data_IF_591138262045
#
_entry.id   IF_591138262045
#
_cell.length_a   1.000
_cell.length_b   1.000
_cell.length_c   1.000
_cell.angle_alpha   90.00
_cell.angle_beta   90.00
_cell.angle_gamma   90.00
#
_symmetry.space_group_name_H-M   'P 1'
#
loop_
_entity.id
_entity.type
_entity.pdbx_description
1 polymer ?
#
# COMPACT_ATOMS: atom_id res chain seq x y z
N UNK A 1 -6.77 0.75 42.51
CA UNK A 1 -7.04 1.49 41.40
C UNK A 1 -5.76 1.92 41.14
N UNK A 2 -4.85 1.47 39.67
CA UNK A 2 -3.68 2.22 39.40
C UNK A 2 -3.94 3.00 38.01
N UNK A 3 -4.31 4.34 38.19
CA UNK A 3 -4.87 5.04 36.77
C UNK A 3 -3.07 5.07 35.49
N UNK A 4 -3.48 4.18 34.52
CA UNK A 4 -2.56 4.20 33.51
C UNK A 4 -2.36 5.69 32.77
N UNK A 5 -1.43 6.31 33.16
CA UNK A 5 -1.14 7.67 32.03
C UNK A 5 -0.58 7.17 30.66
N UNK A 6 -1.84 7.32 29.61
CA UNK A 6 -1.58 6.83 28.35
C UNK A 6 -0.61 8.47 27.83
N UNK A 7 0.92 7.73 27.42
CA UNK A 7 1.47 8.79 26.73
C UNK A 7 0.70 9.71 25.84
N UNK A 8 0.64 10.96 25.66
CA UNK A 8 0.38 11.52 24.67
C UNK A 8 1.23 11.48 23.43
N UNK A 9 0.87 11.08 21.88
CA UNK A 9 1.24 10.58 21.01
C UNK A 9 2.52 12.57 21.00
N UNK A 10 3.60 12.42 20.61
CA UNK A 10 3.99 13.83 20.02
C UNK A 10 3.63 14.70 19.10
N UNK A 11 3.23 15.93 19.11
CA UNK A 11 2.50 16.63 18.08
C UNK A 11 3.61 16.30 16.63
N UNK A 12 2.75 16.02 15.22
CA UNK A 12 3.97 16.06 14.27
C UNK A 12 4.78 17.07 14.06
N UNK A 13 5.94 16.51 13.76
CA UNK A 13 6.87 17.91 13.01
C UNK A 13 6.69 18.24 11.98
N UNK A 14 6.95 19.67 11.82
CA UNK A 14 6.61 20.03 10.34
C UNK A 14 7.03 19.97 8.80
N UNK A 15 8.27 18.86 8.92
CA UNK A 15 8.61 17.83 8.04
C UNK A 15 7.41 17.08 7.58
N UNK A 16 6.47 16.19 8.78
CA UNK A 16 5.87 15.26 8.95
C UNK A 16 4.08 16.06 8.37
N UNK A 17 3.73 17.09 8.96
CA UNK A 17 3.12 18.03 8.05
C UNK A 17 3.11 17.99 6.86
N UNK A 18 3.80 18.83 6.08
CA UNK A 18 4.47 18.74 4.84
C UNK A 18 4.23 17.64 3.79
N UNK A 19 4.75 16.70 4.30
CA UNK A 19 4.74 14.86 3.89
C UNK A 19 3.28 14.69 3.52
N UNK A 20 2.45 14.81 4.73
CA UNK A 20 1.22 14.27 5.04
C UNK A 20 0.13 15.22 3.79
N UNK A 21 0.57 16.54 3.96
CA UNK A 21 -0.32 17.20 2.51
C UNK A 21 -0.25 17.02 1.86
N UNK A 22 1.32 16.53 1.59
CA UNK A 22 2.02 15.75 -0.24
C UNK A 22 1.10 14.49 -0.69
N UNK A 23 1.15 13.42 0.43
CA UNK A 23 0.30 12.53 0.52
C UNK A 23 -0.90 12.60 -0.04
N UNK A 24 -1.83 13.29 0.69
CA UNK A 24 -2.93 13.69 1.00
C UNK A 24 -3.34 14.42 -0.48
N UNK A 25 -2.74 15.18 -0.79
CA UNK A 25 -2.79 15.71 -2.25
C UNK A 25 -2.46 14.58 -3.67
N UNK A 26 -1.44 13.47 -3.34
CA UNK A 26 -1.24 12.87 -4.21
C UNK A 26 -2.26 11.84 -4.51
N UNK A 27 -3.10 11.25 -3.00
CA UNK A 27 -4.64 10.33 -3.10
C UNK A 27 -5.71 10.98 -3.34
N UNK A 28 -6.04 12.36 -3.04
CA UNK A 28 -7.39 12.99 -3.86
C UNK A 28 -6.80 13.49 -5.13
N UNK A 29 -6.01 13.99 -5.65
CA UNK A 29 -5.86 14.87 -6.64
C UNK A 29 -4.73 13.65 -7.72
N UNK A 30 -4.09 13.65 -7.50
CA UNK A 30 -2.89 12.69 -8.43
C UNK A 30 -1.32 13.51 -8.26
N UNK A 31 -0.57 12.49 -9.28
CA UNK A 31 0.87 12.98 -8.75
C UNK A 31 1.22 14.38 -9.68
N UNK A 32 0.46 14.50 -10.14
CA UNK A 32 0.11 15.62 -11.75
C UNK A 32 0.06 16.82 -10.92
N UNK A 33 -0.88 16.81 -9.89
CA UNK A 33 -1.57 18.20 -8.98
C UNK A 33 -0.49 18.16 -7.43
N UNK A 34 -0.36 17.46 -7.35
CA UNK A 34 0.74 17.22 -6.20
C UNK A 34 2.14 18.07 -6.53
N UNK A 35 1.71 20.00 -6.84
CA UNK A 35 3.12 20.36 -6.71
C UNK A 35 3.28 21.52 -5.44
N UNK A 36 4.93 21.70 -5.62
CA UNK A 36 5.22 22.48 -4.15
C UNK A 36 4.49 23.70 -3.73
N UNK A 37 3.66 24.18 -4.67
CA UNK A 37 2.98 25.85 -4.26
C UNK A 37 1.62 24.77 -3.72
N UNK A 38 0.74 23.46 -4.60
CA UNK A 38 -0.05 22.95 -3.10
C UNK A 38 0.34 22.26 -2.13
N UNK A 39 0.99 21.68 -2.30
CA UNK A 39 1.43 20.97 -0.68
C UNK A 39 1.97 22.37 -0.11
N UNK A 40 2.32 23.65 -0.31
CA UNK A 40 2.58 24.69 0.65
C UNK A 40 1.09 24.98 0.89
N UNK A 41 -0.29 25.04 0.09
CA UNK A 41 -1.23 25.78 0.67
C UNK A 41 -1.74 25.02 1.76
N UNK A 42 -2.09 23.62 1.12
CA UNK A 42 -2.22 22.46 2.07
C UNK A 42 -1.76 22.52 3.49
N UNK A 43 -0.70 21.84 3.79
CA UNK A 43 0.34 22.34 4.71
C UNK A 43 -0.27 23.50 5.52
N UNK A 44 -0.10 24.92 5.17
CA UNK A 44 -0.36 25.98 5.62
C UNK A 44 1.12 26.54 5.90
N UNK A 45 1.73 26.11 4.99
CA UNK A 45 3.36 26.41 5.31
C UNK A 45 4.20 27.85 4.56
N UNK A 46 4.63 28.40 4.85
CA UNK A 46 5.67 29.15 3.79
C UNK A 46 6.57 28.44 3.09
N UNK A 47 6.73 29.21 2.14
CA UNK A 47 7.83 28.72 0.92
C UNK A 47 8.97 28.67 1.34
N UNK A 48 9.84 29.26 2.68
CA UNK A 48 10.70 29.16 2.72
C UNK A 48 11.20 28.12 3.88
N UNK A 49 9.51 27.74 4.60
CA UNK A 49 9.66 26.41 5.55
C UNK A 49 9.22 25.30 4.77
N UNK A 50 8.96 25.00 3.51
CA UNK A 50 8.75 24.34 2.61
C UNK A 50 10.65 23.70 2.11
N UNK A 51 10.70 24.74 1.45
CA UNK A 51 12.11 24.84 0.94
C UNK A 51 13.57 24.41 1.78
N UNK A 52 13.04 24.54 3.03
CA UNK A 52 14.27 24.41 4.54
C UNK A 52 14.24 22.71 4.81
N UNK A 53 12.87 21.79 4.53
CA UNK A 53 12.97 20.71 4.79
C UNK A 53 12.46 19.83 3.41
N UNK A 54 12.56 20.41 2.17
CA UNK A 54 12.73 20.08 0.90
C UNK A 54 13.05 20.79 0.12
N UNK A 55 14.66 20.85 -0.06
CA UNK A 55 15.27 21.55 -0.66
C UNK A 55 14.94 21.77 -2.72
N UNK A 56 14.26 20.28 -2.63
CA UNK A 56 13.43 20.11 -4.29
C UNK A 56 12.23 19.35 -4.20
N UNK A 57 11.68 19.70 -5.55
CA UNK A 57 10.45 18.84 -5.86
C UNK A 57 10.85 17.13 -5.31
N UNK A 58 11.86 16.72 -6.02
CA UNK A 58 12.04 15.37 -6.46
C UNK A 58 12.16 15.03 -4.70
N UNK A 59 13.02 15.65 -3.43
CA UNK A 59 12.92 15.27 -2.09
C UNK A 59 11.68 15.12 -1.62
N UNK A 60 10.52 15.96 -1.88
CA UNK A 60 9.83 16.41 -1.62
C UNK A 60 8.92 15.17 -1.98
N UNK A 61 9.12 14.78 -3.31
CA UNK A 61 8.09 13.15 -4.24
C UNK A 61 8.84 12.17 -3.30
N UNK A 62 9.71 11.97 -3.17
CA UNK A 62 10.41 10.85 -2.39
C UNK A 62 9.85 10.69 -0.90
N UNK A 63 10.40 11.83 -0.16
CA UNK A 63 9.47 10.82 1.30
C UNK A 63 7.90 11.03 0.99
N UNK A 64 7.18 11.78 0.23
CA UNK A 64 5.95 11.48 -0.54
C UNK A 64 5.30 9.81 -0.44
N UNK A 65 6.48 9.41 -1.51
CA UNK A 65 6.57 7.97 -1.52
C UNK A 65 6.55 7.01 -0.16
N UNK A 66 7.86 7.38 0.09
CA UNK A 66 7.92 6.27 1.28
C UNK A 66 6.91 6.59 2.23
N UNK A 67 6.28 7.75 2.62
CA UNK A 67 5.02 7.99 3.53
C UNK A 67 4.33 6.90 3.07
N UNK A 68 3.79 7.35 1.73
CA UNK A 68 2.38 7.12 0.89
C UNK A 68 2.71 5.26 1.19
N UNK A 69 3.99 4.18 0.41
CA UNK A 69 3.76 3.21 0.76
C UNK A 69 4.06 2.28 2.28
N UNK A 70 4.75 3.11 2.83
CA UNK A 70 4.70 2.71 4.37
C UNK A 70 3.34 2.57 5.17
N UNK A 71 2.41 3.26 4.57
CA UNK A 71 0.94 3.99 5.28
C UNK A 71 0.35 2.72 4.48
N UNK A 72 0.41 2.52 3.22
CA UNK A 72 -0.15 0.81 2.55
C UNK A 72 0.08 -0.58 3.59
N UNK A 73 1.70 -0.65 3.32
CA UNK A 73 2.41 -1.81 4.20
C UNK A 73 1.37 -1.97 5.69
N UNK A 74 1.71 -0.50 6.56
CA UNK A 74 0.55 -0.78 7.81
C UNK A 74 -1.07 -0.80 8.00
N UNK A 75 -1.51 -0.60 6.72
CA UNK A 75 -2.64 -0.70 6.75
C UNK A 75 -3.13 -2.29 6.36
N UNK A 76 -2.48 -3.11 5.65
CA UNK A 76 -2.25 -4.37 5.14
C UNK A 76 -1.79 -5.47 6.26
N UNK A 77 -0.54 -4.86 6.80
CA UNK A 77 -0.19 -5.32 8.37
C UNK A 77 -1.24 -5.36 9.28
N UNK A 78 -2.23 -4.15 9.44
CA UNK A 78 -3.00 -3.85 10.75
C UNK A 78 -4.72 -4.71 10.08
N UNK A 79 -4.54 -4.97 8.71
CA UNK A 79 -5.92 -6.25 8.50
C UNK A 79 -5.29 -7.20 9.13
N UNK A 80 -4.37 -7.43 8.74
CA UNK A 80 -3.71 -9.10 9.03
C UNK A 80 -3.67 -9.75 10.26
N UNK A 81 -3.08 -8.09 11.31
CA UNK A 81 -3.01 -9.09 12.49
C UNK A 81 -4.87 -8.80 13.29
N UNK A 82 -5.66 -8.51 12.65
CA UNK A 82 -7.36 -8.78 13.23
C UNK A 82 -7.45 -10.04 12.47
N UNK A 83 -7.07 -10.72 11.76
CA UNK A 83 -7.42 -12.06 11.88
C UNK A 83 -6.91 -12.64 12.61
N UNK A 84 -7.83 -13.70 13.58
CA UNK A 84 -7.70 -14.91 14.61
C UNK A 84 -6.64 -16.04 13.89
N UNK A 85 -7.06 -16.38 12.81
CA UNK A 85 -5.77 -16.96 12.04
C UNK A 85 -6.29 -16.89 10.38
N UNK A 86 -5.21 -16.93 10.13
CA UNK A 86 -5.40 -16.28 8.37
C UNK A 86 -5.57 -17.48 7.52
N UNK A 87 -4.42 -18.08 8.25
CA UNK A 87 -4.08 -20.07 7.14
C UNK A 87 -5.37 -20.64 7.50
N UNK A 88 -6.40 -20.43 8.55
CA UNK A 88 -7.72 -21.61 8.73
C UNK A 88 -8.58 -20.94 7.67
N UNK A 89 -8.51 -19.60 6.99
CA UNK A 89 -9.28 -19.33 5.98
C UNK A 89 -8.89 -18.22 4.65
N UNK A 90 -8.11 -18.79 4.08
CA UNK A 90 -7.18 -18.45 3.05
C UNK A 90 -8.26 -17.41 2.05
N UNK A 91 -9.58 -17.64 2.34
CA UNK A 91 -10.27 -17.23 1.11
C UNK A 91 -10.92 -15.72 1.75
N UNK A 92 -11.70 -15.52 3.21
CA UNK A 92 -11.15 -14.72 3.59
C UNK A 92 -10.10 -13.62 3.64
N UNK A 93 -9.01 -13.91 4.06
CA UNK A 93 -7.83 -13.09 3.67
C UNK A 93 -7.46 -12.77 2.72
N UNK A 94 -7.68 -13.45 1.48
CA UNK A 94 -7.48 -12.89 0.04
C UNK A 94 -8.14 -11.77 0.08
N UNK A 95 -9.43 -11.98 0.26
CA UNK A 95 -10.24 -11.12 0.42
C UNK A 95 -10.29 -9.70 0.99
N UNK A 96 -9.29 -9.50 2.34
CA UNK A 96 -9.29 -8.78 3.23
C UNK A 96 -8.19 -8.10 2.48
N UNK A 97 -6.89 -8.70 1.65
CA UNK A 97 -5.98 -7.84 1.45
C UNK A 97 -6.38 -7.31 0.13
N UNK A 98 -7.54 -7.97 -1.16
CA UNK A 98 -8.02 -7.60 -2.25
C UNK A 98 -8.80 -6.05 -1.44
N UNK A 99 -9.50 -5.80 -0.50
CA UNK A 99 -9.89 -4.77 0.23
C UNK A 99 -9.34 -3.70 0.59
N UNK A 100 -7.81 -4.08 0.78
CA UNK A 100 -6.70 -3.23 1.70
C UNK A 100 -6.38 -2.80 0.12
N UNK A 101 -5.95 -2.98 -1.16
CA UNK A 101 -5.44 -3.10 -2.52
C UNK A 101 -6.88 -2.15 -3.02
N UNK A 102 -7.79 -1.94 -3.13
CA UNK A 102 -8.69 -1.39 -3.65
C UNK A 102 -8.78 0.04 -3.01
N UNK A 103 -8.63 0.45 -1.50
CA UNK A 103 -8.05 2.05 -0.77
C UNK A 103 -7.47 2.60 -2.00
N UNK A 104 -7.92 3.68 -1.82
CA UNK A 104 -7.66 5.08 -2.32
C UNK A 104 -5.79 5.58 -2.66
N UNK A 105 -5.25 5.16 -1.38
CA UNK A 105 -3.95 5.54 -1.05
C UNK A 105 -3.08 3.94 -1.92
N UNK A 106 -3.70 3.02 -1.98
CA UNK A 106 -2.99 1.74 -2.77
C UNK A 106 -3.02 2.23 -4.34
N UNK A 107 -4.32 2.90 -4.77
CA UNK A 107 -4.63 2.56 -6.19
C UNK A 107 -4.06 3.70 -6.78
N UNK A 108 -2.97 5.08 -5.86
CA UNK A 108 -2.21 6.20 -5.81
C UNK A 108 -1.12 5.58 -6.10
N UNK A 109 -0.63 4.55 -5.27
CA UNK A 109 0.58 4.10 -5.62
C UNK A 109 1.06 3.31 -6.71
N UNK A 110 -0.42 2.28 -7.24
CA UNK A 110 0.18 1.95 -8.56
C UNK A 110 -0.14 2.95 -9.31
N UNK A 111 -0.75 4.18 -9.39
CA UNK A 111 -0.72 5.31 -10.29
C UNK A 111 0.47 5.83 -10.73
N UNK A 112 1.46 5.78 -9.29
CA UNK A 112 3.25 6.35 -9.63
C UNK A 112 4.04 5.01 -10.36
N UNK A 113 3.28 3.59 -10.30
CA UNK A 113 3.96 2.77 -11.16
C UNK A 113 3.96 2.87 -12.15
N UNK A 114 2.53 3.45 -13.01
CA UNK A 114 2.44 3.71 -14.30
C UNK A 114 3.14 4.80 -14.96
N UNK A 115 2.69 5.92 -14.05
CA UNK A 115 3.64 7.08 -14.22
C UNK A 115 5.23 6.90 -14.30
N UNK A 116 6.09 5.97 -13.30
CA UNK A 116 7.37 6.31 -13.28
C UNK A 116 8.19 5.50 -14.39
N UNK A 117 7.07 4.49 -15.61
CA UNK A 117 7.78 4.28 -16.58
C UNK A 117 8.87 5.44 -17.12
N UNK A 118 8.48 6.75 -17.71
CA UNK A 118 9.05 7.78 -18.17
C UNK A 118 9.43 8.51 -17.48
N UNK A 119 10.00 8.38 -16.10
CA UNK A 119 10.48 9.29 -15.17
C UNK A 119 11.25 8.66 -14.24
N UNK A 120 12.75 8.71 -14.52
CA UNK A 120 13.81 7.67 -13.49
C UNK A 120 13.91 8.09 -12.15
N UNK A 121 14.02 9.55 -11.88
CA UNK A 121 13.90 9.83 -10.47
C UNK A 121 12.79 9.54 -9.69
N UNK A 122 11.53 9.62 -10.55
CA UNK A 122 10.22 8.79 -9.55
C UNK A 122 10.24 7.12 -9.71
N UNK A 123 11.47 6.11 -10.61
CA UNK A 123 11.59 5.23 -10.85
C UNK A 123 12.37 4.79 -9.25
N UNK A 124 13.26 5.66 -9.54
CA UNK A 124 14.28 5.32 -8.36
C UNK A 124 13.76 5.50 -6.88
N UNK A 125 12.89 6.45 -6.43
CA UNK A 125 12.39 6.38 -5.51
C UNK A 125 11.04 5.96 -5.14
N UNK A 126 10.12 4.89 -6.51
CA UNK A 126 9.72 4.24 -5.54
C UNK A 126 9.98 3.09 -5.10
N UNK A 127 10.91 2.24 -6.61
CA UNK A 127 11.49 1.34 -5.94
C UNK A 127 12.27 1.08 -4.55
N UNK A 128 12.65 2.25 -4.31
CA UNK A 128 13.51 2.02 -3.11
C UNK A 128 12.50 2.06 -1.55
N UNK A 129 11.08 2.43 -2.06
CA UNK A 129 10.28 2.97 -1.07
C UNK A 129 9.34 1.22 -1.13
N UNK A 130 9.41 0.81 -2.01
CA UNK A 130 8.45 -0.12 -2.40
C UNK A 130 9.71 -1.84 -1.97
N UNK A 131 11.21 -1.63 -2.22
CA UNK A 131 11.74 -2.95 -1.40
C UNK A 131 12.24 -3.10 -0.12
N UNK A 132 11.05 -2.03 1.00
CA UNK A 132 11.34 -2.17 2.32
C UNK A 132 9.68 -2.55 2.70
N UNK A 133 8.92 -2.21 1.65
CA UNK A 133 7.25 -3.07 1.90
C UNK A 133 6.98 -3.87 1.39
N UNK A 134 7.99 -4.55 0.63
CA UNK A 134 8.07 -5.91 -0.16
C UNK A 134 8.18 -7.23 0.44
N UNK A 135 9.24 -7.22 1.65
CA UNK A 135 9.30 -7.92 2.73
C UNK A 135 8.36 -8.01 3.95
N UNK A 136 7.85 -7.33 3.72
CA UNK A 136 6.45 -7.31 4.60
C UNK A 136 5.02 -7.89 4.30
N UNK A 137 5.22 -7.15 2.61
CA UNK A 137 3.79 -7.98 1.82
C UNK A 137 4.12 -9.73 1.54
N UNK A 138 5.54 -10.20 1.24
CA UNK A 138 5.92 -11.46 1.62
C UNK A 138 5.51 -12.18 2.11
N UNK A 139 6.20 -10.85 3.54
CA UNK A 139 5.78 -12.17 5.29
C UNK A 139 3.89 -12.08 5.28
N UNK A 140 3.15 -11.30 4.98
CA UNK A 140 1.71 -11.61 5.20
C UNK A 140 1.89 -12.62 4.16
N UNK A 141 1.55 -12.87 3.30
CA UNK A 141 0.91 -13.71 2.25
C UNK A 141 1.71 -15.18 2.75
N UNK A 142 3.10 -14.97 2.93
CA UNK A 142 3.82 -16.22 3.36
C UNK A 142 2.84 -16.75 4.72
N UNK A 143 2.38 -16.22 5.22
CA UNK A 143 1.38 -16.71 6.25
C UNK A 143 0.43 -16.81 6.27
N UNK A 144 0.01 -16.30 5.25
CA UNK A 144 -1.44 -16.93 4.21
C UNK A 144 -1.35 -18.07 4.11
N UNK A 145 -0.31 -18.30 3.48
CA UNK A 145 0.05 -19.90 2.76
C UNK A 145 0.17 -20.82 3.17
N UNK A 146 0.98 -20.60 4.17
CA UNK A 146 1.70 -21.45 5.74
C UNK A 146 1.51 -22.71 5.41
N UNK A 147 0.43 -22.97 5.28
CA UNK A 147 -0.01 -24.52 5.47
C UNK A 147 0.60 -25.48 4.07
N UNK A 148 1.05 -24.58 2.61
CA UNK A 148 1.38 -25.08 1.78
C UNK A 148 2.60 -24.56 1.44
N UNK A 149 3.54 -24.37 2.92
CA UNK A 149 5.20 -23.98 2.65
C UNK A 149 5.98 -24.51 1.75
N UNK A 150 5.71 -25.73 1.96
CA UNK A 150 6.70 -27.32 1.88
C UNK A 150 6.24 -27.56 0.21
N UNK A 151 5.29 -27.01 -0.61
CA UNK A 151 5.04 -27.59 -1.74
C UNK A 151 6.13 -26.70 -2.96
N UNK A 152 6.39 -27.07 -3.87
CA UNK A 152 7.69 -26.53 -4.95
C UNK A 152 7.06 -24.93 -5.46
N UNK A 153 5.26 -25.45 -5.64
CA UNK A 153 4.49 -23.83 -6.66
C UNK A 153 4.66 -23.26 -5.70
N UNK A 154 4.92 -22.73 -4.18
CA UNK A 154 4.29 -22.11 -2.87
C UNK A 154 4.64 -20.93 -3.04
N UNK A 155 6.00 -20.43 -3.54
CA UNK A 155 6.37 -18.98 -3.77
C UNK A 155 5.78 -18.47 -4.73
N UNK A 156 5.73 -18.84 -6.07
CA UNK A 156 5.49 -18.90 -6.92
C UNK A 156 3.58 -18.30 -7.26
N UNK A 157 2.55 -18.83 -6.31
CA UNK A 157 1.53 -18.96 -6.21
C UNK A 157 0.89 -17.89 -5.42
N UNK A 158 1.92 -17.70 -4.31
CA UNK A 158 2.01 -16.01 -3.06
C UNK A 158 2.19 -15.32 -4.42
N UNK A 159 3.42 -15.22 -5.17
CA UNK A 159 3.74 -14.16 -6.10
C UNK A 159 2.52 -13.40 -7.06
N UNK A 160 1.81 -14.97 -7.37
CA UNK A 160 0.83 -14.79 -8.16
C UNK A 160 -0.40 -14.29 -7.63
N UNK A 161 -0.58 -15.27 -6.59
CA UNK A 161 -1.74 -14.08 -5.59
C UNK A 161 -1.93 -12.38 -6.31
N UNK A 162 -0.73 -12.08 -5.11
CA UNK A 162 -0.29 -10.78 -5.21
C UNK A 162 -0.82 -10.12 -6.65
N UNK A 163 -0.36 -10.73 -7.65
CA UNK A 163 -0.63 -9.97 -9.04
C UNK A 163 -1.97 -10.03 -9.65
N UNK A 164 -2.50 -11.14 -9.26
CA UNK A 164 -4.10 -11.09 -9.40
C UNK A 164 -4.81 -10.35 -8.62
N UNK A 165 -4.54 -10.21 -7.21
CA UNK A 165 -5.64 -8.99 -6.12
C UNK A 165 -5.07 -7.34 -6.64
N UNK A 166 -3.89 -7.37 -7.35
CA UNK A 166 -3.50 -5.89 -7.61
C UNK A 166 -4.63 -5.74 -8.95
N UNK A 167 -4.24 -6.86 -9.92
CA UNK A 167 -5.14 -6.63 -11.10
C UNK A 167 -6.47 -6.66 -11.08
N UNK A 168 -7.09 -7.10 -9.65
CA UNK A 168 -9.01 -6.99 -9.52
C UNK A 168 -8.79 -5.63 -9.01
N UNK A 169 -8.07 -5.08 -8.45
CA UNK A 169 -8.20 -3.87 -7.71
C UNK A 169 -7.95 -2.64 -8.81
N UNK A 170 -7.18 -2.82 -9.68
CA UNK A 170 -6.99 -2.01 -11.47
C UNK A 170 -8.02 -2.04 -12.07
N UNK A 171 -8.82 -2.98 -12.01
CA UNK A 171 -9.86 -3.32 -12.71
C UNK A 171 -11.37 -2.77 -12.20
N UNK A 172 -11.10 -2.63 -10.87
CA UNK A 172 -12.42 -1.73 -10.40
C UNK A 172 -12.33 -0.08 -10.60
N UNK A 173 -11.23 0.36 -11.08
CA UNK A 173 -11.02 1.86 -10.98
C UNK A 173 -12.51 2.06 -12.24
N UNK A 174 -12.30 1.07 -13.39
CA UNK A 174 -13.62 1.55 -14.33
C UNK A 174 -14.67 0.69 -14.36
N UNK A 175 -14.58 -0.47 -13.08
CA UNK A 175 -15.85 -1.33 -13.26
C UNK A 175 -16.00 -2.07 -12.10
N UNK A 176 -16.60 -1.24 -11.19
CA UNK A 176 -17.34 -1.55 -9.50
C UNK A 176 -18.28 -2.45 -9.82
N UNK A 177 -17.98 -3.75 -9.56
CA UNK A 177 -18.71 -4.90 -9.80
C UNK A 177 -18.09 -5.78 -8.41
N UNK A 178 -18.55 -5.85 -7.20
CA UNK A 178 -18.43 -6.01 -5.34
C UNK A 178 -18.71 -7.73 -5.69
N UNK A 179 -19.89 -8.17 -6.41
CA UNK A 179 -19.70 -9.65 -6.33
C UNK A 179 -18.77 -10.34 -7.26
N UNK A 180 -18.87 -9.40 -8.71
CA UNK A 180 -17.62 -10.81 -9.43
C UNK A 180 -16.53 -10.31 -9.25
N UNK A 181 -16.05 -9.20 -8.45
CA UNK A 181 -14.52 -9.47 -7.69
C UNK A 181 -14.65 -10.50 -6.51
N UNK A 182 -15.38 -10.59 -5.46
CA UNK A 182 -15.71 -11.70 -4.64
C UNK A 182 -15.93 -12.96 -5.58
N UNK A 183 -16.26 -13.31 -6.28
CA UNK A 183 -16.60 -14.40 -7.21
C UNK A 183 -15.07 -14.82 -7.97
N UNK A 184 -14.26 -13.83 -8.04
CA UNK A 184 -13.02 -13.82 -9.09
C UNK A 184 -11.84 -14.74 -7.86
N UNK A 185 -11.65 -13.59 -6.87
CA UNK A 185 -11.32 -14.14 -5.61
C UNK A 185 -11.38 -15.47 -4.88
N UNK A 186 -12.86 -16.08 -4.97
CA UNK A 186 -13.10 -17.55 -5.03
C UNK A 186 -12.40 -18.68 -5.66
N UNK A 187 -12.80 -17.77 -6.76
CA UNK A 187 -12.53 -19.28 -7.86
C UNK A 187 -10.37 -19.61 -8.16
N UNK A 188 -10.32 -18.16 -7.69
CA UNK A 188 -8.79 -18.51 -7.26
C UNK A 188 -8.21 -18.81 -5.87
N UNK A 189 -8.62 -18.58 -5.27
CA UNK A 189 -8.63 -20.18 -3.94
C UNK A 189 -9.04 -21.08 -4.65
N UNK A 190 -9.67 -21.69 -5.10
CA UNK A 190 -10.32 -23.18 -5.62
C UNK A 190 -8.75 -23.54 -6.92
N UNK A 191 -8.32 -22.61 -7.44
CA UNK A 191 -7.22 -22.79 -8.29
C UNK A 191 -5.95 -22.93 -7.24
N UNK A 192 -5.45 -22.08 -6.10
CA UNK A 192 -4.42 -22.47 -5.44
C UNK A 192 -4.99 -23.94 -4.84
N UNK A 193 -5.51 -24.14 -4.54
CA UNK A 193 -5.96 -25.00 -3.42
C UNK A 193 -5.74 -26.79 -4.57
N UNK A 194 -6.32 -26.52 -5.82
CA UNK A 194 -5.66 -27.70 -6.69
C UNK A 194 -4.13 -27.58 -7.56
N UNK A 195 -3.70 -26.75 -6.93
CA UNK A 195 -2.47 -26.84 -7.45
C UNK A 195 -1.54 -27.18 -6.74
N UNK A 196 -1.89 -26.92 -5.77
CA UNK A 196 -1.34 -27.11 -4.11
C UNK A 196 -1.65 -29.27 -3.56
N UNK A 197 -2.63 -29.17 -4.36
CA UNK A 197 -3.11 -31.13 -3.84
C UNK A 197 -2.43 -32.17 -4.74
N UNK A 198 -1.87 -31.55 -5.99
CA UNK A 198 -0.72 -32.39 -6.53
C UNK A 198 0.12 -32.78 -6.71
#
# INVERSE_FOLDING_TARGET
MKTSTSKARPSPSLKDRITDAAVALLIDEGVARTTTVAVQKRANVSRGALLYHFPSRAELLASTIERLVRMNEQQINESFLSCSDPAEDVEKALIALSDNMARPSYLAEMELWAISRNDQELRDALYQAEKAARFDLDRVVGKLLECWKKHENYQFLADLSVEFLRGVAFSDILRKRPEYRWRMISLWVEVIKKSLET
#
